data_IF_445536282108
#
_entry.id   IF_445536282108
#
_cell.length_a   1.000
_cell.length_b   1.000
_cell.length_c   1.000
_cell.angle_alpha   90.00
_cell.angle_beta   90.00
_cell.angle_gamma   90.00
#
_symmetry.space_group_name_H-M   'P 1'
#
loop_
_entity.id
_entity.type
_entity.pdbx_description
1 polymer ?
#
# COMPACT_ATOMS: atom_id res chain seq x y z
N UNK A 1 27.58 -3.42 -16.35
CA UNK A 1 26.44 -2.90 -15.52
C UNK A 1 25.84 -4.19 -15.04
N UNK A 2 25.33 -5.23 -15.99
CA UNK A 2 24.59 -5.69 -15.84
C UNK A 2 25.16 -7.35 -14.97
N UNK A 3 26.38 -7.88 -15.33
CA UNK A 3 27.05 -8.85 -14.49
C UNK A 3 27.08 -8.86 -13.06
N UNK A 4 27.13 -6.96 -12.87
CA UNK A 4 27.58 -6.54 -11.51
C UNK A 4 26.25 -7.01 -10.85
N UNK A 5 25.09 -6.23 -11.28
CA UNK A 5 24.05 -6.62 -11.02
C UNK A 5 23.44 -7.65 -10.10
N UNK A 6 23.85 -8.93 -11.54
CA UNK A 6 23.60 -10.07 -11.37
C UNK A 6 24.21 -10.85 -9.97
N UNK A 7 25.02 -10.43 -9.94
CA UNK A 7 26.11 -10.50 -8.43
C UNK A 7 25.34 -10.20 -7.65
N UNK A 8 25.77 -8.79 -7.39
CA UNK A 8 24.74 -8.79 -6.11
C UNK A 8 23.63 -8.92 -6.09
N UNK A 9 22.34 -9.27 -6.92
CA UNK A 9 20.81 -10.05 -6.67
C UNK A 9 21.42 -11.31 -5.82
N UNK A 10 22.37 -12.22 -5.78
CA UNK A 10 22.65 -13.21 -4.70
C UNK A 10 22.38 -13.00 -3.70
N UNK A 11 22.91 -11.52 -3.39
CA UNK A 11 23.34 -11.18 -2.08
C UNK A 11 21.54 -10.74 -1.31
N UNK A 12 21.45 -9.96 -2.43
CA UNK A 12 19.98 -9.66 -1.86
C UNK A 12 18.73 -10.69 -1.51
N UNK A 13 19.26 -12.25 -2.33
CA UNK A 13 18.30 -13.11 -2.37
C UNK A 13 18.64 -13.77 -1.04
N UNK A 14 19.93 -13.88 -0.79
CA UNK A 14 20.08 -14.31 1.07
C UNK A 14 19.10 -13.82 1.66
N UNK A 15 19.14 -12.19 2.16
CA UNK A 15 18.27 -11.44 3.23
C UNK A 15 16.96 -11.81 2.61
N UNK A 16 16.58 -11.91 2.35
CA UNK A 16 15.15 -12.39 1.95
C UNK A 16 14.19 -11.90 3.12
N UNK A 17 14.63 -12.96 4.29
CA UNK A 17 13.37 -13.00 5.66
C UNK A 17 13.89 -11.50 6.29
N UNK A 18 15.37 -11.39 6.44
CA UNK A 18 15.56 -9.92 7.05
C UNK A 18 14.90 -8.76 6.24
N UNK A 19 14.74 -8.41 5.26
CA UNK A 19 13.49 -7.21 4.54
C UNK A 19 11.88 -7.71 5.07
N UNK A 20 11.54 -8.77 5.23
CA UNK A 20 10.16 -9.04 5.32
C UNK A 20 10.27 -8.52 7.28
N UNK A 21 11.20 -8.84 8.04
CA UNK A 21 11.70 -8.65 9.15
C UNK A 21 11.43 -7.09 9.06
N UNK A 22 12.54 -6.05 8.60
CA UNK A 22 12.66 -4.90 8.72
C UNK A 22 11.56 -4.20 8.63
N UNK A 23 11.01 -4.67 7.63
CA UNK A 23 9.62 -4.12 6.91
C UNK A 23 8.39 -4.40 8.31
N UNK A 24 8.07 -5.06 8.49
CA UNK A 24 7.09 -5.54 9.80
C UNK A 24 7.48 -4.87 11.12
N UNK A 25 8.87 -4.94 11.87
CA UNK A 25 9.26 -3.68 12.08
C UNK A 25 9.17 -2.29 12.56
N UNK A 26 9.75 -1.70 11.17
CA UNK A 26 9.33 -0.31 10.79
C UNK A 26 7.96 -0.24 11.02
N UNK A 27 7.25 -0.81 10.23
CA UNK A 27 5.75 -0.50 10.43
C UNK A 27 4.92 -0.88 11.73
N UNK A 28 5.35 -1.39 12.89
CA UNK A 28 5.07 -1.53 14.18
C UNK A 28 5.25 -0.50 14.34
N UNK A 29 6.50 0.19 15.02
CA UNK A 29 7.16 1.39 14.95
C UNK A 29 6.60 2.48 14.82
N UNK A 30 6.05 2.30 13.42
CA UNK A 30 5.42 3.75 12.84
C UNK A 30 3.63 3.92 13.34
N UNK A 31 3.41 2.49 13.38
CA UNK A 31 1.81 2.73 14.38
C UNK A 31 1.53 2.54 15.69
N UNK A 32 2.52 2.39 16.71
CA UNK A 32 3.21 2.62 17.93
C UNK A 32 3.14 3.95 17.91
N UNK A 33 4.64 4.77 16.94
CA UNK A 33 4.82 6.13 17.22
C UNK A 33 3.63 7.38 16.63
N UNK A 34 2.41 6.40 15.74
CA UNK A 34 1.81 7.21 15.48
C UNK A 34 0.65 7.67 16.10
N UNK A 35 0.16 6.53 17.47
CA UNK A 35 -0.68 6.37 18.34
C UNK A 35 -0.42 7.88 18.83
N UNK A 36 1.02 7.97 19.49
CA UNK A 36 1.55 9.17 20.51
C UNK A 36 1.61 10.53 20.06
N UNK A 37 1.27 10.49 18.87
CA UNK A 37 1.22 11.91 17.92
C UNK A 37 0.21 11.89 17.55
N UNK A 38 -0.78 12.84 18.08
CA UNK A 38 -1.70 13.53 17.47
C UNK A 38 -1.68 13.77 16.01
N UNK A 39 -2.34 13.17 15.30
CA UNK A 39 -2.99 13.10 14.05
C UNK A 39 -1.56 13.54 13.27
N UNK A 40 -0.72 13.98 13.63
CA UNK A 40 0.77 14.38 12.25
C UNK A 40 0.64 12.92 11.88
N UNK A 41 1.21 13.21 10.57
CA UNK A 41 1.45 12.20 9.52
C UNK A 41 3.42 11.94 10.17
N UNK A 42 3.62 10.88 10.76
CA UNK A 42 5.46 11.08 11.35
C UNK A 42 5.88 10.72 9.67
N UNK A 43 6.13 12.06 9.21
CA UNK A 43 7.13 12.53 8.00
C UNK A 43 9.00 12.89 9.58
N UNK A 44 9.02 11.71 9.17
CA UNK A 44 10.66 11.77 9.48
C UNK A 44 11.76 12.16 8.39
N UNK A 45 12.25 13.70 8.50
CA UNK A 45 12.86 13.94 7.92
C UNK A 45 12.35 14.75 6.32
N UNK A 46 11.23 14.57 5.87
CA UNK A 46 10.49 15.10 5.39
C UNK A 46 9.81 13.91 4.56
N UNK A 47 10.52 12.60 4.40
CA UNK A 47 10.07 11.05 4.29
C UNK A 47 9.63 10.64 4.73
N UNK A 48 7.59 9.97 4.73
CA UNK A 48 7.16 8.66 4.89
C UNK A 48 7.80 7.96 5.48
N UNK A 49 7.81 6.57 6.84
CA UNK A 49 8.46 5.46 6.28
C UNK A 49 8.00 4.73 5.90
N UNK A 50 6.35 4.44 5.63
CA UNK A 50 5.90 4.20 4.23
C UNK A 50 6.45 3.35 3.15
N UNK A 51 6.91 4.87 2.47
CA UNK A 51 7.86 4.77 1.44
C UNK A 51 8.83 3.81 1.29
N UNK A 52 10.02 3.96 2.60
CA UNK A 52 10.96 2.78 2.39
C UNK A 52 10.73 1.60 2.48
N UNK A 53 9.20 1.71 2.99
CA UNK A 53 8.24 -0.09 3.78
C UNK A 53 8.36 -0.71 2.80
N UNK A 54 7.57 0.10 1.47
CA UNK A 54 6.57 -0.63 0.13
C UNK A 54 8.48 -1.11 -0.62
N UNK A 55 9.17 -0.34 -0.32
CA UNK A 55 10.53 -1.12 -1.60
C UNK A 55 11.22 -1.66 -0.93
N UNK A 56 11.49 -2.47 1.02
CA UNK A 56 11.73 -3.55 1.29
C UNK A 56 10.32 -4.80 1.06
N UNK A 57 9.15 -4.72 0.68
CA UNK A 57 7.99 -5.60 0.69
C UNK A 57 8.83 -6.14 -0.16
N UNK A 58 8.55 -4.91 -1.31
CA UNK A 58 8.95 -5.44 -3.23
C UNK A 58 10.38 -6.49 -2.95
N UNK A 59 11.49 -6.17 -2.58
CA UNK A 59 12.48 -7.07 -2.47
C UNK A 59 11.77 -8.20 -2.09
N UNK A 60 11.38 -8.65 -1.21
CA UNK A 60 11.29 -9.23 -0.28
C UNK A 60 10.43 -10.59 -1.06
N UNK A 61 9.36 -10.23 -1.65
CA UNK A 61 8.48 -11.03 -2.75
C UNK A 61 9.16 -11.43 -3.76
N UNK A 62 9.88 -10.28 -4.35
CA UNK A 62 11.00 -10.50 -5.59
C UNK A 62 12.22 -11.62 -5.23
N UNK A 63 12.38 -11.30 -4.10
CA UNK A 63 13.73 -12.80 -3.80
C UNK A 63 13.04 -14.03 -3.11
N UNK A 64 11.81 -13.94 -2.36
CA UNK A 64 11.14 -15.04 -1.95
C UNK A 64 10.57 -16.51 -3.08
N UNK A 65 9.77 -15.23 -4.04
CA UNK A 65 9.18 -15.57 -5.23
C UNK A 65 10.34 -16.07 -6.38
N UNK A 66 11.14 -15.45 -6.66
CA UNK A 66 12.31 -16.45 -7.29
C UNK A 66 12.89 -17.14 -6.84
N UNK A 67 12.83 -17.68 -5.54
CA UNK A 67 12.92 -19.06 -5.78
C UNK A 67 12.32 -20.27 -5.49
N UNK A 68 11.24 -20.09 -4.56
CA UNK A 68 10.29 -20.84 -4.74
C UNK A 68 8.55 -20.34 -5.01
N UNK A 69 8.22 -20.57 -6.26
CA UNK A 69 6.72 -20.66 -6.53
C UNK A 69 5.63 -22.10 -6.22
N UNK A 70 5.95 -23.00 -4.96
CA UNK A 70 5.12 -24.03 -5.04
C UNK A 70 3.71 -23.33 -4.09
N UNK A 71 2.86 -23.98 -3.71
CA UNK A 71 1.66 -23.50 -3.04
C UNK A 71 1.69 -23.32 -1.64
N UNK A 72 2.83 -24.34 -1.07
CA UNK A 72 3.42 -23.23 0.54
C UNK A 72 4.21 -21.87 0.55
N UNK A 73 5.20 -22.14 -0.95
CA UNK A 73 5.71 -20.61 -0.64
C UNK A 73 4.60 -19.01 -1.08
N UNK A 74 3.77 -19.61 -1.63
CA UNK A 74 2.58 -18.47 -2.39
C UNK A 74 1.76 -18.38 -0.75
N UNK A 75 1.59 -19.30 -0.12
CA UNK A 75 0.71 -18.78 1.20
C UNK A 75 1.79 -18.38 2.05
N UNK A 76 2.74 -18.71 2.36
CA UNK A 76 3.83 -17.95 3.28
C UNK A 76 3.84 -16.27 2.45
N UNK A 77 4.44 -16.22 1.70
CA UNK A 77 4.01 -14.86 0.99
C UNK A 77 2.78 -14.19 0.96
N UNK A 78 1.78 -14.72 0.66
CA UNK A 78 0.52 -13.99 1.25
C UNK A 78 -0.10 -13.46 2.97
N UNK A 79 0.89 -15.06 3.62
CA UNK A 79 0.65 -14.44 4.96
C UNK A 79 1.59 -13.18 5.75
N UNK A 80 2.71 -13.34 4.92
CA UNK A 80 3.22 -11.40 5.20
C UNK A 80 3.13 -10.19 4.45
N UNK A 81 2.30 -10.56 3.02
CA UNK A 81 1.54 -9.50 2.75
C UNK A 81 0.13 -9.04 3.49
N UNK A 82 -0.42 -10.39 4.08
CA UNK A 82 -1.49 -9.84 4.69
C UNK A 82 -1.07 -9.04 6.51
N UNK A 83 -0.03 -9.85 6.85
CA UNK A 83 0.35 -8.76 7.91
C UNK A 83 0.93 -7.41 7.40
N UNK A 84 1.46 -6.70 6.71
CA UNK A 84 1.93 -5.56 6.54
C UNK A 84 0.76 -4.93 5.73
N UNK A 85 -0.30 -5.43 4.89
CA UNK A 85 -1.67 -4.47 4.71
C UNK A 85 -2.46 -4.44 6.13
N UNK A 86 -2.20 -5.97 7.11
CA UNK A 86 -3.02 -5.70 8.13
C UNK A 86 -2.73 -3.93 9.14
N UNK A 87 -1.10 -4.06 8.94
CA UNK A 87 -1.23 -2.76 10.05
C UNK A 87 -1.17 -1.73 9.32
N UNK A 88 -1.19 -1.60 8.17
CA UNK A 88 -1.50 -0.42 7.56
C UNK A 88 -2.92 0.33 7.54
N UNK A 89 -4.19 -1.13 7.15
CA UNK A 89 -5.14 -0.72 7.96
C UNK A 89 -5.38 -0.44 9.43
N UNK A 90 -4.97 -0.76 10.27
CA UNK A 90 -4.63 -0.30 11.77
C UNK A 90 -4.12 0.93 11.95
N UNK A 91 -3.23 1.14 11.02
CA UNK A 91 -2.49 2.98 10.88
C UNK A 91 -3.24 3.66 10.72
N UNK A 92 -4.62 3.25 9.82
CA UNK A 92 -5.82 4.17 8.94
C UNK A 92 -4.54 4.80 7.65
N UNK A 93 -3.67 4.13 7.33
CA UNK A 93 -2.98 4.28 6.13
C UNK A 93 -3.81 3.58 4.62
N UNK A 94 -5.28 3.57 4.46
CA UNK A 94 -5.85 2.47 3.34
C UNK A 94 -5.15 2.95 2.37
N UNK A 95 -4.51 4.03 1.48
CA UNK A 95 -3.80 3.44 0.42
C UNK A 95 -2.76 3.17 0.62
N UNK A 96 -2.06 3.17 1.14
CA UNK A 96 -0.58 2.24 0.91
C UNK A 96 -1.11 1.01 1.22
N UNK A 97 -2.34 0.50 1.95
CA UNK A 97 -2.50 -0.71 2.15
C UNK A 97 -2.84 -1.27 0.73
N UNK A 98 -3.36 -0.73 -0.35
CA UNK A 98 -4.20 -0.76 -1.31
C UNK A 98 -3.12 -1.04 -2.47
N UNK A 99 -2.19 -0.29 -2.55
CA UNK A 99 -0.57 -0.35 -2.92
C UNK A 99 0.03 -1.92 -2.72
N UNK A 100 0.26 -1.88 -1.25
CA UNK A 100 0.95 -3.43 -0.87
C UNK A 100 0.15 -4.41 -1.32
N UNK A 101 -1.27 -4.68 -1.18
CA UNK A 101 -2.03 -5.36 -2.01
C UNK A 101 -1.67 -6.00 -3.40
N UNK A 102 -1.98 -4.38 -4.37
CA UNK A 102 -1.86 -4.79 -5.76
C UNK A 102 -0.39 -4.97 -6.11
N UNK A 103 0.74 -4.25 -5.31
CA UNK A 103 1.95 -5.41 -5.63
C UNK A 103 1.88 -6.39 -5.07
N UNK A 104 1.39 -7.10 -4.36
CA UNK A 104 1.20 -8.45 -3.98
C UNK A 104 0.64 -9.45 -4.91
N UNK A 105 -0.41 -9.12 -5.40
CA UNK A 105 -1.37 -9.70 -6.33
C UNK A 105 -0.35 -9.71 -7.58
N UNK A 106 0.00 -8.66 -7.82
CA UNK A 106 0.85 -8.62 -9.26
C UNK A 106 2.43 -9.49 -9.50
N UNK A 107 2.53 -9.25 -7.85
CA UNK A 107 4.17 -10.06 -8.04
C UNK A 107 3.91 -11.95 -8.17
N UNK A 108 2.83 -12.02 -7.57
CA UNK A 108 2.00 -13.95 -7.11
C UNK A 108 1.96 -14.30 -8.58
N UNK A 109 1.37 -13.05 -9.23
CA UNK A 109 0.80 -13.38 -10.57
C UNK A 109 2.27 -13.60 -12.06
N UNK A 110 3.05 -12.97 -11.50
CA UNK A 110 4.19 -12.62 -12.74
C UNK A 110 5.24 -13.80 -12.14
N UNK A 111 5.12 -14.44 -10.90
CA UNK A 111 6.26 -15.64 -10.40
C UNK A 111 5.46 -16.55 -11.31
N UNK A 112 4.63 -16.98 -10.51
CA UNK A 112 3.55 -17.94 -11.04
C UNK A 112 3.00 -18.16 -12.29
N UNK A 113 2.60 -17.57 -13.08
CA UNK A 113 2.09 -17.32 -14.04
C UNK A 113 0.64 -18.04 -14.33
N UNK A 114 -0.03 -18.01 -12.96
CA UNK A 114 -1.08 -18.78 -12.79
C UNK A 114 -2.32 -17.71 -12.67
N UNK A 115 -3.49 -17.64 -13.19
CA UNK A 115 -4.19 -16.53 -12.98
C UNK A 115 -5.41 -16.70 -11.65
N UNK A 116 -5.49 -18.52 -11.28
CA UNK A 116 -5.76 -18.87 -10.04
C UNK A 116 -5.59 -18.15 -9.06
N UNK A 117 -4.30 -17.68 -9.06
CA UNK A 117 -3.84 -17.09 -7.67
C UNK A 117 -3.97 -15.72 -7.44
N UNK A 118 -4.48 -14.82 -8.53
CA UNK A 118 -5.22 -13.50 -8.78
C UNK A 118 -6.44 -13.44 -8.36
N UNK A 119 -7.11 -14.12 -8.98
CA UNK A 119 -8.20 -14.21 -9.17
C UNK A 119 -8.74 -15.05 -7.27
N UNK A 120 -8.31 -15.99 -7.00
CA UNK A 120 -8.37 -15.95 -5.38
C UNK A 120 -7.60 -14.89 -4.58
N UNK A 121 -7.06 -14.23 -4.97
CA UNK A 121 -6.64 -13.18 -4.14
C UNK A 121 -7.42 -11.70 -4.23
N UNK A 122 -8.02 -11.36 -5.56
CA UNK A 122 -9.02 -10.53 -5.45
C UNK A 122 -10.77 -10.72 -5.09
N UNK A 123 -10.71 -12.30 -4.55
CA UNK A 123 -12.02 -12.86 -3.98
C UNK A 123 -11.82 -12.49 -2.59
N UNK A 124 -10.51 -12.71 -2.16
CA UNK A 124 -10.00 -12.49 -0.19
C UNK A 124 -9.82 -11.37 0.00
N UNK A 125 -9.42 -10.53 -1.28
CA UNK A 125 -9.62 -9.00 -0.84
C UNK A 125 -10.67 -8.02 -0.29
N UNK A 126 -11.86 -8.74 -1.71
CA UNK A 126 -12.96 -8.20 -1.38
C UNK A 126 -13.66 -8.93 -0.53
N UNK A 127 -13.53 -9.91 0.32
CA UNK A 127 -14.10 -10.25 1.66
C UNK A 127 -13.50 -10.02 2.28
N UNK A 128 -11.91 -9.17 2.29
CA UNK A 128 -11.47 -8.89 3.88
C UNK A 128 -12.02 -7.26 3.84
N UNK A 129 -11.88 -7.04 2.34
CA UNK A 129 -12.70 -5.21 2.37
C UNK A 129 -14.26 -4.89 3.06
N UNK A 130 -14.92 -5.97 2.93
CA UNK A 130 -16.00 -6.21 3.37
C UNK A 130 -15.97 -6.27 5.21
N UNK A 131 -15.32 -7.09 5.21
CA UNK A 131 -14.97 -7.33 6.70
C UNK A 131 -14.43 -5.94 7.51
N UNK A 132 -13.28 -5.47 6.97
CA UNK A 132 -13.14 -4.09 7.25
C UNK A 132 -13.91 -3.03 7.20
N UNK A 133 -14.98 -2.85 6.61
CA UNK A 133 -16.22 -2.18 6.20
C UNK A 133 -17.11 -1.95 7.47
N UNK A 134 -17.43 -3.23 7.94
CA UNK A 134 -18.06 -3.37 9.39
C UNK A 134 -17.30 -3.39 10.49
N UNK A 135 -15.89 -3.56 10.48
CA UNK A 135 -15.34 -3.70 12.08
C UNK A 135 -14.17 -2.12 11.94
N UNK A 136 -13.97 -1.57 11.08
CA UNK A 136 -13.23 0.10 10.75
C UNK A 136 -14.33 1.47 10.50
N UNK A 137 -14.21 2.26 11.68
CA UNK A 137 -15.25 3.34 11.02
C UNK A 137 -14.61 4.12 10.30
N UNK A 138 -12.87 4.37 10.15
CA UNK A 138 -12.49 5.12 9.19
C UNK A 138 -12.82 4.65 7.33
N UNK A 139 -13.25 2.96 7.97
CA UNK A 139 -13.10 2.50 6.57
C UNK A 139 -14.66 3.02 5.58
N UNK A 140 -15.50 2.92 6.56
CA UNK A 140 -16.83 3.37 6.59
C UNK A 140 -16.80 4.82 6.22
N UNK A 141 -15.74 5.94 6.86
CA UNK A 141 -15.63 7.65 6.74
C UNK A 141 -15.29 7.34 4.70
N UNK A 142 -14.06 6.99 4.79
CA UNK A 142 -13.38 6.79 3.47
C UNK A 142 -15.12 6.29 2.11
N UNK A 143 -15.93 5.21 2.78
CA UNK A 143 -16.65 4.75 1.45
C UNK A 143 -17.45 6.09 1.37
N UNK A 144 -17.90 6.46 2.59
CA UNK A 144 -18.80 7.26 3.25
C UNK A 144 -18.61 9.10 1.89
N UNK A 145 -17.12 9.14 2.15
CA UNK A 145 -16.64 10.47 1.39
C UNK A 145 -16.33 10.38 0.06
N UNK A 146 -16.23 8.75 -0.57
CA UNK A 146 -15.99 8.09 -1.86
C UNK A 146 -17.64 7.88 -2.62
N UNK A 147 -19.00 8.00 -1.47
CA UNK A 147 -20.04 7.59 -2.32
C UNK A 147 -20.39 9.17 -2.63
N UNK A 148 -20.69 10.19 -1.74
CA UNK A 148 -21.03 11.51 -1.64
C UNK A 148 -20.17 12.33 -0.64
N UNK A 149 -18.85 12.71 -1.92
CA UNK A 149 -17.74 13.73 -0.86
C UNK A 149 -18.54 15.41 -1.10
N UNK A 150 -19.27 15.86 -1.68
CA UNK A 150 -20.04 16.93 -0.96
C UNK A 150 -20.67 16.41 0.58
N UNK A 151 -21.68 15.88 0.31
CA UNK A 151 -22.31 15.79 1.97
C UNK A 151 -21.32 15.70 2.91
N UNK A 152 -19.85 15.24 2.47
CA UNK A 152 -18.68 15.61 4.14
C UNK A 152 -17.66 16.41 3.68
N UNK A 153 -18.19 17.54 2.95
CA UNK A 153 -17.25 18.34 2.50
C UNK A 153 -16.21 19.03 3.52
N UNK A 154 -16.85 19.51 4.78
CA UNK A 154 -15.90 19.87 5.53
C UNK A 154 -14.89 19.02 6.26
N UNK A 155 -15.04 17.42 6.15
CA UNK A 155 -14.09 16.44 7.12
C UNK A 155 -13.41 16.12 5.69
N UNK A 156 -13.50 14.49 5.49
CA UNK A 156 -12.95 13.45 5.11
C UNK A 156 -13.53 13.45 3.09
N UNK A 157 -14.48 14.74 2.89
CA UNK A 157 -14.73 14.38 1.47
C UNK A 157 -13.53 15.88 0.94
N UNK A 158 -13.15 16.95 1.52
CA UNK A 158 -12.34 17.89 0.70
C UNK A 158 -11.30 17.60 0.50
N UNK A 159 -10.57 16.53 0.36
CA UNK A 159 -9.40 15.84 -0.86
C UNK A 159 -10.26 15.87 -2.22
N UNK A 160 -11.49 15.36 -2.00
CA UNK A 160 -12.17 14.67 -3.35
C UNK A 160 -12.76 15.75 -3.91
N UNK A 161 -13.55 16.66 -2.92
CA UNK A 161 -14.04 17.77 -3.53
C UNK A 161 -13.22 18.39 -4.39
N UNK A 162 -11.78 19.24 -3.48
CA UNK A 162 -10.80 20.06 -4.07
C UNK A 162 -10.34 19.41 -5.63
N UNK A 163 -10.18 18.07 -5.67
CA UNK A 163 -9.73 17.31 -6.93
C UNK A 163 -10.45 17.35 -7.94
N UNK A 164 -12.07 17.01 -7.69
CA UNK A 164 -12.97 17.27 -8.68
C UNK A 164 -13.07 18.54 -9.20
N UNK A 165 -12.70 19.73 -8.35
CA UNK A 165 -12.52 21.12 -8.99
C UNK A 165 -11.57 21.52 -9.18
N UNK A 166 -10.73 21.06 -9.33
CA UNK A 166 -9.24 21.44 -9.95
C UNK A 166 -9.79 20.62 -11.29
N UNK A 167 -9.89 19.49 -11.39
CA UNK A 167 -10.18 18.83 -12.98
C UNK A 167 -11.39 19.47 -13.26
N UNK A 168 -12.21 19.63 -13.14
CA UNK A 168 -13.23 20.91 -13.56
C UNK A 168 -12.85 21.92 -14.21
N UNK A 169 -12.17 23.06 -13.61
CA UNK A 169 -11.68 24.07 -14.03
C UNK A 169 -10.38 23.99 -14.82
N UNK A 170 -9.48 23.17 -14.60
CA UNK A 170 -8.40 22.91 -15.42
C UNK A 170 -8.57 22.07 -16.91
N UNK A 171 -9.63 21.70 -16.83
CA UNK A 171 -9.78 20.58 -18.18
C UNK A 171 -9.25 20.01 -18.76
N UNK A 172 -8.66 19.33 -20.21
CA UNK A 172 -8.03 18.74 -20.71
C UNK A 172 -6.36 19.69 -20.73
N UNK A 173 -6.31 20.64 -20.89
CA UNK A 173 -4.90 21.16 -20.69
C UNK A 173 -4.21 22.04 -19.85
N UNK A 174 -5.33 21.71 -18.61
CA UNK A 174 -4.88 22.92 -17.43
C UNK A 174 -5.63 24.41 -17.78
N UNK A 175 -5.06 25.21 -16.16
CA UNK A 175 -5.31 26.63 -16.50
C UNK A 175 -4.10 27.26 -16.99
N UNK A 176 -2.83 26.90 -17.12
CA UNK A 176 -1.25 27.05 -17.55
C UNK A 176 -0.46 26.78 -15.85
N UNK A 177 0.78 27.46 -16.31
CA UNK A 177 1.90 27.10 -15.25
C UNK A 177 1.16 28.17 -14.66
N UNK A 178 1.68 28.08 -13.05
CA UNK A 178 1.57 28.56 -11.71
C UNK A 178 0.12 29.58 -11.70
N UNK A 179 -1.07 29.01 -12.67
CA UNK A 179 -2.15 29.74 -12.38
C UNK A 179 -3.19 28.62 -11.63
N UNK A 180 -2.70 27.48 -11.36
CA UNK A 180 -3.73 26.72 -9.80
C UNK A 180 -3.70 27.90 -8.51
N UNK A 181 -5.06 27.60 -7.84
CA UNK A 181 -5.54 28.16 -6.65
C UNK A 181 -4.98 26.93 -5.69
N UNK A 182 -3.74 27.33 -5.44
CA UNK A 182 -3.33 26.60 -3.98
C UNK A 182 -3.73 26.39 -2.73
N UNK A 183 -5.25 26.74 -2.69
CA UNK A 183 -6.02 27.14 -1.59
C UNK A 183 -6.44 25.49 -1.14
#
# INVERSE_FOLDING_TARGET
>A
VVPVMIRKMRFLRKLTWVYAGIGILLLAAVFLLAQTSYGAKLSILGVQPSEAIKITFVFFLAAFLSRDTSFRAVVQVSVVAAIHVGILVLSRDLGSAVIFFAAYLVMVYVATRNPGYLLLGMTGGCAASVVAYHLFGHVRQRVSAWKDPMAVYQNEGYQIVQSLFAIGTGGWFGMGLCQGSPE
#
